data_IF_175230977254
#
_entry.id   IF_175230977254
#
_cell.length_a   1.000
_cell.length_b   1.000
_cell.length_c   1.000
_cell.angle_alpha   90.00
_cell.angle_beta   90.00
_cell.angle_gamma   90.00
#
_symmetry.space_group_name_H-M   'P 1'
#
loop_
_entity.id
_entity.type
_entity.pdbx_description
1 polymer ?
#
# COMPACT_ATOMS: atom_id res chain seq x y z
N UNK A 1 3.58 26.33 -14.96
CA UNK A 1 4.54 25.34 -14.12
C UNK A 1 4.55 24.34 -13.13
N UNK A 2 3.47 24.23 -12.39
CA UNK A 2 3.76 22.90 -11.89
C UNK A 2 3.62 21.66 -12.55
N UNK A 3 3.08 21.19 -13.89
CA UNK A 3 3.70 20.38 -14.83
C UNK A 3 4.62 20.26 -15.00
N UNK A 4 5.59 21.36 -15.46
CA UNK A 4 6.47 21.34 -15.26
C UNK A 4 7.81 20.88 -14.81
N UNK A 5 7.54 21.12 -13.81
CA UNK A 5 7.70 20.56 -12.42
C UNK A 5 8.20 19.25 -12.22
N UNK A 6 6.90 18.95 -12.17
CA UNK A 6 6.49 17.18 -12.31
C UNK A 6 6.88 16.48 -13.36
N UNK A 7 7.52 17.23 -14.91
CA UNK A 7 7.88 16.64 -16.07
C UNK A 7 9.33 16.48 -15.77
N UNK A 8 10.67 17.18 -14.82
CA UNK A 8 11.32 17.66 -14.65
C UNK A 8 12.20 16.13 -14.20
N UNK A 9 11.80 15.16 -13.12
CA UNK A 9 12.36 14.13 -12.68
C UNK A 9 10.96 12.79 -12.24
N UNK A 10 11.43 11.55 -12.09
CA UNK A 10 10.11 10.90 -11.47
C UNK A 10 9.98 11.23 -9.82
N UNK A 11 9.17 11.14 -9.33
CA UNK A 11 8.69 11.47 -7.92
C UNK A 11 7.64 10.59 -7.65
N UNK A 12 8.53 10.37 -6.23
CA UNK A 12 7.20 9.31 -5.35
C UNK A 12 7.74 9.41 -3.80
N UNK A 13 8.13 10.43 -3.45
CA UNK A 13 8.72 10.91 -1.90
C UNK A 13 7.43 11.79 -1.60
N UNK A 14 6.23 11.90 -1.57
CA UNK A 14 4.71 12.64 -1.35
C UNK A 14 5.15 13.07 0.43
N UNK A 15 5.40 11.89 1.26
CA UNK A 15 5.77 11.85 2.78
C UNK A 15 6.40 12.81 2.81
N UNK A 16 7.44 13.08 2.56
CA UNK A 16 8.53 13.55 2.56
C UNK A 16 8.67 14.93 2.50
N UNK A 17 7.75 14.68 1.33
CA UNK A 17 7.60 16.59 0.54
C UNK A 17 6.88 17.18 1.54
N UNK A 18 5.67 16.61 1.56
CA UNK A 18 4.56 17.43 2.66
C UNK A 18 5.27 17.61 4.31
N UNK A 19 6.07 16.86 4.67
CA UNK A 19 6.71 16.86 5.88
C UNK A 19 7.80 18.31 5.74
N UNK A 20 8.72 18.30 4.29
CA UNK A 20 9.36 19.40 4.16
C UNK A 20 8.26 20.49 4.05
N UNK A 21 6.86 20.75 3.16
CA UNK A 21 6.73 21.73 3.45
C UNK A 21 6.17 22.59 4.40
N UNK A 22 5.43 21.16 5.33
CA UNK A 22 4.91 21.74 6.73
C UNK A 22 6.18 22.40 7.60
N UNK A 23 7.43 22.20 7.46
CA UNK A 23 8.66 22.53 8.18
C UNK A 23 8.76 24.00 7.92
N UNK A 24 9.03 25.04 6.96
CA UNK A 24 9.42 25.46 6.52
C UNK A 24 8.23 26.75 5.85
N UNK A 25 8.59 27.97 6.42
CA UNK A 25 7.03 28.93 6.00
C UNK A 25 8.33 30.26 5.29
N UNK A 26 7.48 30.96 4.32
CA UNK A 26 8.08 32.11 3.67
C UNK A 26 7.25 33.10 4.54
N UNK A 27 8.14 34.01 4.75
CA UNK A 27 7.53 35.51 5.36
C UNK A 27 7.56 36.53 4.45
N UNK A 28 6.97 37.44 3.46
CA UNK A 28 7.15 38.52 2.94
C UNK A 28 6.46 39.87 3.68
N UNK A 29 7.22 40.68 4.70
CA UNK A 29 6.78 41.89 5.12
C UNK A 29 7.32 42.83 4.62
N UNK A 30 6.64 44.36 5.05
CA UNK A 30 7.05 45.58 4.53
C UNK A 30 6.59 46.20 5.62
N UNK A 31 7.30 47.57 5.50
CA UNK A 31 7.06 48.79 6.33
C UNK A 31 6.69 50.21 5.55
N UNK A 32 5.72 50.84 6.09
CA UNK A 32 4.84 51.80 4.93
C UNK A 32 3.44 51.40 4.36
N UNK A 33 2.91 52.26 3.74
CA UNK A 33 1.32 51.88 2.77
C UNK A 33 1.75 51.53 1.41
N UNK A 34 2.23 50.37 2.12
CA UNK A 34 2.51 49.66 0.83
C UNK A 34 1.56 48.47 -0.01
N UNK A 35 0.66 49.35 -1.26
CA UNK A 35 -0.58 48.97 -1.77
C UNK A 35 0.14 47.67 -2.65
N UNK A 36 0.12 46.47 -2.14
CA UNK A 36 1.21 45.68 -2.49
C UNK A 36 0.18 44.35 -2.41
N UNK A 37 -1.22 44.41 -3.22
CA UNK A 37 -1.70 43.67 -4.03
C UNK A 37 -0.86 42.63 -4.99
N UNK A 38 0.17 42.10 -3.68
CA UNK A 38 0.86 41.10 -5.08
C UNK A 38 0.31 40.26 -5.81
N UNK A 39 0.39 40.37 -7.16
CA UNK A 39 -0.51 39.32 -7.89
C UNK A 39 -0.39 37.67 -7.34
N UNK A 40 1.20 37.34 -7.21
CA UNK A 40 1.61 36.10 -6.99
C UNK A 40 1.02 35.63 -5.73
N UNK A 41 0.65 36.26 -4.69
CA UNK A 41 -0.06 35.63 -3.46
C UNK A 41 -1.43 35.90 -3.79
N UNK A 42 -2.11 35.32 -4.39
CA UNK A 42 -3.92 35.37 -3.96
C UNK A 42 -4.02 34.99 -2.63
N UNK A 43 -5.27 35.88 -2.05
CA UNK A 43 -4.95 35.75 -0.92
C UNK A 43 -6.26 34.44 -0.25
N UNK A 44 -4.84 33.89 0.16
CA UNK A 44 -5.50 32.17 0.43
C UNK A 44 -6.90 32.51 1.36
N UNK A 45 -8.00 33.02 1.40
CA UNK A 45 -8.78 32.77 2.37
C UNK A 45 -8.38 30.90 3.33
N UNK A 46 -8.14 31.54 4.75
CA UNK A 46 -7.90 30.01 5.02
C UNK A 46 -8.84 29.27 4.57
N UNK A 47 -9.01 28.11 4.21
CA UNK A 47 -10.17 27.37 3.20
C UNK A 47 -11.30 27.22 4.76
N UNK A 48 -12.48 27.56 4.04
CA UNK A 48 -13.82 27.65 5.05
C UNK A 48 -13.49 26.48 6.21
N UNK A 49 -13.49 26.76 7.07
CA UNK A 49 -13.05 25.60 8.08
C UNK A 49 -13.64 24.74 7.75
N UNK A 50 -12.82 23.37 7.39
CA UNK A 50 -13.93 22.41 7.41
C UNK A 50 -14.20 21.76 8.39
N UNK A 51 -15.93 21.76 8.47
CA UNK A 51 -16.30 20.77 10.09
C UNK A 51 -15.38 20.15 10.49
N UNK A 52 -14.81 20.42 11.34
CA UNK A 52 -13.90 19.48 12.42
C UNK A 52 -14.54 18.01 12.53
N UNK A 53 -13.96 17.13 12.41
CA UNK A 53 -14.06 15.99 12.30
C UNK A 53 -14.87 15.73 13.31
N UNK A 54 -16.44 15.49 13.82
CA UNK A 54 -17.23 14.51 14.77
C UNK A 54 -16.25 13.98 15.29
N UNK A 55 -15.87 13.73 17.00
CA UNK A 55 -15.37 12.91 17.60
C UNK A 55 -16.17 12.03 17.38
N UNK A 56 -15.80 10.69 16.77
CA UNK A 56 -16.43 9.22 16.91
C UNK A 56 -16.01 8.48 17.87
N UNK A 57 -15.88 9.13 19.07
CA UNK A 57 -15.60 7.97 20.66
C UNK A 57 -13.26 8.03 20.01
N UNK A 58 -13.27 6.74 21.21
CA UNK A 58 -11.56 6.81 21.21
C UNK A 58 -11.61 5.07 21.43
N UNK A 59 -10.53 4.63 20.32
CA UNK A 59 -10.40 3.35 20.62
C UNK A 59 -9.29 3.57 21.69
N UNK A 60 -9.19 2.48 22.36
CA UNK A 60 -8.20 1.86 23.66
C UNK A 60 -6.73 1.01 22.69
N UNK A 61 -5.84 2.18 22.20
CA UNK A 61 -4.78 0.97 22.14
C UNK A 61 -3.48 1.22 22.90
N UNK A 62 -2.45 -0.07 22.98
CA UNK A 62 -1.57 -0.34 24.06
C UNK A 62 -0.50 -1.04 23.09
N UNK A 63 0.73 -0.17 23.19
CA UNK A 63 1.89 -0.62 22.47
C UNK A 63 2.44 -2.10 22.77
N UNK A 64 2.22 -3.08 22.02
CA UNK A 64 2.57 -4.13 22.31
C UNK A 64 4.23 -4.29 22.51
N UNK A 65 4.86 -4.17 23.62
CA UNK A 65 6.47 -4.35 23.38
C UNK A 65 6.31 -5.94 23.44
N UNK A 66 7.03 -6.12 22.46
CA UNK A 66 7.43 -7.95 21.80
C UNK A 66 8.65 -7.93 23.36
N UNK A 67 8.75 -9.41 23.55
CA UNK A 67 9.38 -9.46 24.42
C UNK A 67 10.72 -9.78 23.95
N UNK A 68 11.40 -8.89 23.30
CA UNK A 68 12.73 -8.89 22.32
C UNK A 68 12.52 -7.64 20.79
N UNK A 69 13.85 -7.32 20.53
CA UNK A 69 13.64 -6.29 19.27
C UNK A 69 13.19 -7.09 18.57
N UNK A 70 12.14 -7.28 18.35
CA UNK A 70 11.39 -7.58 16.57
C UNK A 70 12.19 -7.15 15.49
N UNK A 71 13.16 -7.87 15.10
CA UNK A 71 14.14 -7.28 13.87
C UNK A 71 13.50 -7.06 12.65
N UNK A 72 13.92 -7.09 11.39
CA UNK A 72 12.92 -6.77 10.52
C UNK A 72 12.09 -5.75 9.73
N UNK A 73 11.17 -5.26 10.75
CA UNK A 73 9.72 -4.40 11.02
C UNK A 73 10.62 -2.71 10.70
N UNK A 74 11.86 -2.86 10.72
CA UNK A 74 12.33 -1.30 10.33
C UNK A 74 12.16 -0.84 8.78
N UNK A 75 10.98 -0.73 8.14
CA UNK A 75 10.94 -0.19 6.65
C UNK A 75 9.83 0.41 6.47
N UNK A 76 9.78 0.63 5.64
CA UNK A 76 8.01 1.58 4.77
C UNK A 76 7.85 1.01 3.38
N UNK A 77 6.64 1.20 2.91
CA UNK A 77 6.43 0.65 1.26
C UNK A 77 5.95 -0.60 1.06
N UNK A 78 5.74 -1.39 2.75
CA UNK A 78 5.57 -2.92 2.63
C UNK A 78 4.21 -3.22 2.56
N UNK A 79 3.94 -4.20 2.48
CA UNK A 79 2.38 -4.68 2.62
C UNK A 79 2.33 -5.74 3.79
N UNK A 80 1.48 -5.64 4.88
CA UNK A 80 1.60 -6.80 5.59
C UNK A 80 -0.16 -7.06 5.71
N UNK A 81 -0.40 -8.73 5.43
CA UNK A 81 -1.23 -9.00 5.84
C UNK A 81 -1.52 -10.30 6.80
N UNK A 82 -2.87 -10.42 7.31
CA UNK A 82 -3.11 -11.37 8.28
C UNK A 82 -3.01 -12.74 7.36
N UNK A 83 -2.56 -14.09 8.29
CA UNK A 83 -2.64 -15.04 7.37
C UNK A 83 -3.80 -16.00 8.02
N UNK A 84 -3.47 -16.24 9.80
CA UNK A 84 -4.55 -16.59 10.38
C UNK A 84 -4.13 -15.58 11.61
N UNK A 85 -5.22 -15.55 12.80
CA UNK A 85 -5.15 -15.10 13.87
C UNK A 85 -3.80 -14.68 14.41
N UNK A 86 -2.79 -15.37 14.53
CA UNK A 86 -1.69 -15.13 15.34
C UNK A 86 -0.49 -15.50 14.35
N UNK A 87 -0.86 -15.20 12.78
CA UNK A 87 -0.05 -15.04 11.72
C UNK A 87 0.18 -14.00 10.95
N UNK A 88 0.95 -13.02 11.14
CA UNK A 88 1.07 -11.91 10.01
C UNK A 88 2.38 -12.41 8.79
N UNK A 89 1.66 -11.66 7.39
CA UNK A 89 3.34 -11.63 6.51
C UNK A 89 3.34 -10.88 6.27
N UNK A 90 4.61 -10.01 6.15
CA UNK A 90 5.12 -8.80 5.50
C UNK A 90 6.04 -9.33 4.11
N UNK A 91 5.65 -8.25 3.47
CA UNK A 91 6.22 -8.38 2.10
C UNK A 91 6.64 -7.10 1.50
N UNK A 92 7.88 -7.14 0.98
CA UNK A 92 8.87 -6.17 0.59
C UNK A 92 8.80 -4.72 1.29
N UNK A 93 8.95 -3.45 1.00
CA UNK A 93 9.26 -2.40 1.68
C UNK A 93 11.23 -1.64 1.32
N UNK A 94 11.04 -0.66 1.76
CA UNK A 94 12.49 -0.58 1.81
C UNK A 94 13.27 0.51 3.35
N UNK A 95 14.25 -0.33 3.86
CA UNK A 95 14.49 -0.71 5.08
C UNK A 95 15.71 -0.83 5.29
N UNK A 96 16.15 -1.21 6.89
CA UNK A 96 17.00 -1.90 7.50
C UNK A 96 17.19 -3.14 7.19
N UNK A 97 18.45 -3.08 6.81
CA UNK A 97 19.32 -4.60 6.73
C UNK A 97 20.22 -4.91 6.76
N UNK A 98 21.21 -5.54 7.95
CA UNK A 98 22.51 -4.92 8.64
C UNK A 98 22.75 -4.12 8.49
N UNK A 99 22.35 -2.66 8.95
CA UNK A 99 22.71 -1.48 8.88
C UNK A 99 22.89 -0.50 8.07
N UNK A 100 22.01 -1.17 6.90
CA UNK A 100 22.02 -0.62 5.61
C UNK A 100 21.00 -0.62 4.99
N UNK A 101 20.05 0.86 4.78
CA UNK A 101 18.90 1.53 4.53
C UNK A 101 19.13 0.80 2.99
N UNK A 102 18.54 -0.35 2.68
CA UNK A 102 17.89 -0.86 1.01
C UNK A 102 16.49 -1.16 0.83
N UNK A 103 16.50 -1.97 -0.93
CA UNK A 103 15.30 -2.91 -0.66
C UNK A 103 15.05 -3.96 -0.41
N UNK A 104 14.16 -4.22 0.48
CA UNK A 104 13.96 -5.98 1.23
C UNK A 104 13.60 -6.66 0.28
N UNK A 105 14.46 -7.95 0.27
CA UNK A 105 13.92 -8.80 -0.78
C UNK A 105 13.54 -10.33 0.08
N UNK A 106 13.75 -9.82 1.09
CA UNK A 106 13.06 -11.15 2.17
C UNK A 106 11.86 -11.07 2.86
N UNK A 107 10.93 -12.12 2.80
CA UNK A 107 9.76 -12.03 3.38
C UNK A 107 9.79 -12.24 4.72
N UNK A 108 9.06 -11.38 5.78
CA UNK A 108 9.51 -11.54 7.15
C UNK A 108 7.80 -11.96 7.71
N UNK A 109 7.64 -12.67 8.69
CA UNK A 109 6.52 -13.24 9.57
C UNK A 109 6.67 -13.10 10.91
N UNK A 110 5.28 -12.97 11.49
CA UNK A 110 5.58 -12.50 13.02
C UNK A 110 4.47 -13.52 12.97
N UNK A 111 4.74 -14.40 14.23
CA UNK A 111 3.87 -15.86 15.11
C UNK A 111 3.61 -15.00 15.99
N UNK A 112 2.36 -15.33 16.87
CA UNK A 112 1.98 -14.47 18.58
C UNK A 112 1.72 -16.08 19.16
N UNK A 113 3.23 -16.27 20.20
CA UNK A 113 3.12 -16.81 21.00
C UNK A 113 2.28 -16.94 22.52
N UNK A 114 2.05 -17.39 23.58
CA UNK A 114 2.10 -16.98 24.67
C UNK A 114 2.59 -15.87 25.48
N UNK A 115 3.54 -15.76 25.07
CA UNK A 115 4.72 -14.82 25.81
C UNK A 115 5.16 -13.39 24.63
N UNK A 116 4.15 -13.13 23.74
CA UNK A 116 4.05 -11.91 23.06
C UNK A 116 4.89 -12.66 21.45
N UNK A 117 4.53 -11.93 20.26
CA UNK A 117 5.17 -11.91 19.19
C UNK A 117 6.55 -12.08 18.95
N UNK A 118 6.66 -12.64 17.99
CA UNK A 118 7.81 -12.86 17.72
C UNK A 118 8.23 -13.43 15.80
N UNK A 119 9.48 -12.24 15.58
CA UNK A 119 9.91 -12.19 14.26
C UNK A 119 10.21 -13.67 13.82
N UNK A 120 10.48 -14.17 12.71
CA UNK A 120 10.83 -15.33 11.69
C UNK A 120 11.00 -14.78 10.26
N UNK A 121 11.93 -15.24 10.07
CA UNK A 121 12.22 -15.32 8.12
C UNK A 121 10.82 -16.62 7.70
N UNK A 122 10.61 -16.17 6.60
CA UNK A 122 9.62 -17.14 5.92
C UNK A 122 10.45 -17.38 4.76
N UNK A 123 11.15 -18.83 4.79
CA UNK A 123 11.86 -19.55 3.43
C UNK A 123 10.73 -19.52 2.07
N UNK A 124 11.15 -19.09 0.86
CA UNK A 124 10.61 -19.31 -0.16
C UNK A 124 11.00 -20.69 -0.60
N UNK A 125 10.18 -21.26 -1.21
CA UNK A 125 9.92 -22.92 -1.81
C UNK A 125 11.52 -22.40 -2.65
N UNK A 126 12.48 -23.36 -2.82
CA UNK A 126 13.54 -23.56 -3.52
C UNK A 126 13.02 -23.82 -5.11
N UNK A 127 12.80 -22.43 -5.60
CA UNK A 127 12.15 -22.28 -7.14
C UNK A 127 12.83 -21.27 -7.41
N UNK A 128 13.14 -21.02 -9.07
CA UNK A 128 13.93 -20.13 -9.74
C UNK A 128 13.65 -18.72 -9.33
N UNK A 129 12.60 -18.67 -8.89
CA UNK A 129 11.91 -17.24 -8.22
C UNK A 129 12.09 -16.56 -6.67
N UNK A 130 12.72 -15.42 -6.58
CA UNK A 130 12.71 -14.84 -5.38
C UNK A 130 12.35 -13.09 -5.11
N UNK A 131 11.72 -12.96 -4.26
CA UNK A 131 10.99 -11.96 -4.31
C UNK A 131 11.70 -10.39 -4.56
N UNK A 132 11.10 -9.69 -5.58
CA UNK A 132 11.45 -8.93 -6.45
C UNK A 132 11.71 -7.19 -5.58
N UNK A 133 11.40 -7.42 -4.42
CA UNK A 133 11.93 -6.41 -3.46
C UNK A 133 10.58 -5.36 -3.84
N UNK A 134 9.97 -5.35 -4.44
CA UNK A 134 8.71 -4.20 -4.96
C UNK A 134 8.26 -3.80 -3.55
N UNK A 135 7.90 -2.18 -4.00
CA UNK A 135 7.16 -1.09 -2.68
C UNK A 135 5.93 -0.69 -3.04
N UNK A 136 5.30 -0.48 -2.44
CA UNK A 136 3.58 -0.24 -2.51
C UNK A 136 2.90 -0.76 -3.26
N UNK A 137 2.82 -2.04 -2.76
CA UNK A 137 2.08 -3.21 -3.85
C UNK A 137 0.85 -3.81 -2.61
N UNK A 138 -0.06 -4.26 -3.14
CA UNK A 138 -1.02 -4.83 -2.05
C UNK A 138 -0.77 -6.67 -1.95
N UNK A 139 -1.21 -6.54 -0.69
CA UNK A 139 -1.31 -8.43 -0.92
C UNK A 139 -2.89 -8.70 -0.82
N UNK A 140 -3.50 -9.69 -1.84
CA UNK A 140 -4.65 -10.01 -1.05
C UNK A 140 -4.62 -11.63 -0.71
N UNK A 141 -4.94 -12.31 0.15
CA UNK A 141 -5.17 -13.44 1.03
C UNK A 141 -6.48 -13.90 0.49
N UNK A 142 -6.55 -14.67 -0.14
CA UNK A 142 -8.16 -14.97 -0.57
C UNK A 142 -8.35 -16.46 0.00
N UNK A 143 -9.44 -17.29 0.24
CA UNK A 143 -10.51 -17.80 0.77
C UNK A 143 -9.32 -19.61 0.85
N UNK A 144 -9.28 -19.84 -0.68
CA UNK A 144 -8.37 -20.60 -0.95
C UNK A 144 -6.88 -21.07 -0.48
N UNK A 145 -5.77 -20.29 0.44
CA UNK A 145 -5.20 -20.33 1.12
C UNK A 145 -3.74 -20.10 0.03
N UNK A 146 -4.22 -19.34 -0.72
CA UNK A 146 -3.15 -18.67 -1.30
C UNK A 146 -3.19 -16.60 -1.73
N UNK A 147 -2.31 -16.35 -2.35
CA UNK A 147 -2.89 -14.74 -1.99
C UNK A 147 -2.19 -13.90 -3.30
N UNK A 148 -3.00 -13.00 -3.95
CA UNK A 148 -2.48 -11.97 -4.92
C UNK A 148 -1.60 -11.01 -4.72
N UNK A 149 -0.45 -10.55 -5.37
CA UNK A 149 0.25 -9.47 -5.23
C UNK A 149 -0.16 -9.01 -6.00
N UNK A 150 -0.49 -7.61 -6.11
CA UNK A 150 -0.53 -6.44 -7.39
C UNK A 150 0.17 -5.69 -7.22
N UNK A 151 0.55 -4.70 -8.46
CA UNK A 151 1.44 -4.10 -8.36
C UNK A 151 2.76 -3.32 -7.76
N UNK A 152 3.10 -2.65 -7.79
CA UNK A 152 3.88 -1.84 -6.47
C UNK A 152 5.33 -1.29 -7.79
N UNK A 153 6.31 -0.95 -7.28
CA UNK A 153 7.31 -0.39 -7.58
C UNK A 153 8.96 -0.83 -7.47
N UNK A 154 9.55 -0.51 -8.35
CA UNK A 154 11.53 -1.07 -8.20
C UNK A 154 11.77 0.42 -8.39
N UNK A 155 11.55 1.43 -9.16
CA UNK A 155 11.80 2.57 -8.53
C UNK A 155 10.12 3.57 -9.41
N UNK A 156 10.56 4.98 -8.81
CA UNK A 156 9.37 5.60 -9.67
C UNK A 156 9.09 5.70 -11.16
N UNK A 157 9.96 5.27 -11.34
CA UNK A 157 9.89 4.85 -13.52
C UNK A 157 9.63 3.52 -13.56
N UNK A 158 10.00 2.62 -12.70
CA UNK A 158 10.05 1.14 -12.83
C UNK A 158 8.91 0.26 -12.37
N UNK A 159 7.99 0.29 -12.96
CA UNK A 159 6.92 -0.50 -12.00
C UNK A 159 7.03 -2.04 -11.67
N UNK A 160 6.68 -2.77 -10.92
CA UNK A 160 7.23 -4.12 -10.34
C UNK A 160 5.99 -4.95 -11.42
N UNK A 161 6.56 -5.79 -12.22
CA UNK A 161 5.48 -6.63 -13.11
C UNK A 161 6.47 -8.03 -12.93
N UNK A 162 5.63 -9.17 -13.15
CA UNK A 162 3.98 -8.76 -13.20
C UNK A 162 3.87 -9.19 -11.88
N UNK A 163 2.40 -9.25 -11.73
CA UNK A 163 1.61 -9.66 -10.60
C UNK A 163 1.92 -11.09 -9.94
N UNK A 164 1.95 -11.23 -8.90
CA UNK A 164 2.15 -12.59 -7.73
C UNK A 164 1.42 -13.18 -7.53
N UNK A 165 1.51 -14.11 -7.53
CA UNK A 165 1.06 -15.48 -6.38
C UNK A 165 1.77 -16.05 -5.27
N UNK A 166 1.28 -16.07 -4.01
CA UNK A 166 1.83 -16.54 -3.13
C UNK A 166 0.86 -17.71 -2.95
N UNK A 167 1.44 -19.16 -2.57
CA UNK A 167 0.63 -20.15 -2.25
C UNK A 167 1.56 -21.15 -1.21
N UNK A 168 0.40 -21.84 -0.78
CA UNK A 168 1.43 -22.76 1.11
C UNK A 168 1.14 -21.81 2.04
N UNK A 169 -0.40 -20.33 2.13
CA UNK A 169 -0.49 -19.52 2.91
C UNK A 169 -1.16 -20.38 4.35
N UNK A 170 -2.07 -21.47 4.15
CA UNK A 170 -2.96 -22.48 4.77
C UNK A 170 -2.06 -23.64 5.34
N UNK A 171 -1.60 -23.97 6.43
CA UNK A 171 -0.97 -25.22 7.06
C UNK A 171 0.06 -24.65 7.81
N UNK A 172 0.23 -23.31 8.28
CA UNK A 172 1.72 -22.88 8.88
C UNK A 172 1.13 -23.61 10.32
N UNK A 173 1.25 -24.61 11.09
CA UNK A 173 1.27 -24.45 12.41
C UNK A 173 2.07 -23.73 12.92
N UNK A 174 1.69 -23.47 13.85
CA UNK A 174 2.08 -22.04 14.82
C UNK A 174 3.05 -22.83 15.91
N UNK A 175 3.03 -24.36 16.01
CA UNK A 175 4.15 -24.71 17.08
C UNK A 175 4.83 -25.53 16.10
N UNK A 176 4.58 -25.68 14.91
CA UNK A 176 5.70 -26.23 14.48
C UNK A 176 7.15 -25.90 14.35
N UNK A 177 8.26 -26.25 14.57
CA UNK A 177 9.71 -25.24 14.67
C UNK A 177 10.04 -25.09 13.19
N UNK A 178 9.38 -25.61 12.13
CA UNK A 178 9.61 -24.78 11.02
C UNK A 178 9.15 -23.60 10.48
N UNK A 179 9.79 -22.70 9.72
CA UNK A 179 9.63 -21.26 9.15
C UNK A 179 8.33 -22.37 7.90
N UNK A 180 7.55 -21.63 7.79
CA UNK A 180 6.44 -21.61 6.65
C UNK A 180 7.27 -21.33 5.51
N UNK A 181 7.10 -22.62 4.27
CA UNK A 181 7.95 -22.53 3.34
C UNK A 181 6.29 -22.32 2.37
N UNK A 182 6.82 -20.78 1.72
CA UNK A 182 5.96 -20.40 0.85
C UNK A 182 6.45 -20.23 -0.64
N UNK A 183 5.41 -20.93 -1.61
CA UNK A 183 6.10 -20.45 -2.78
C UNK A 183 5.05 -20.03 -3.67
N UNK A 184 6.01 -18.75 -4.07
CA UNK A 184 6.09 -17.72 -5.11
C UNK A 184 6.09 -18.00 -6.67
N UNK A 185 5.55 -17.29 -7.24
CA UNK A 185 5.28 -17.74 -8.71
C UNK A 185 5.11 -16.48 -9.37
N UNK A 186 4.60 -16.32 -10.25
CA UNK A 186 4.45 -15.14 -11.45
C UNK A 186 2.68 -15.64 -11.39
N UNK A 187 1.98 -14.33 -11.76
CA UNK A 187 0.58 -14.36 -12.04
C UNK A 187 0.78 -14.32 -13.61
N UNK A 188 -0.50 -15.45 -14.01
CA UNK A 188 -0.49 -15.08 -15.60
C UNK A 188 -1.45 -13.80 -15.71
N UNK A 189 -0.87 -12.71 -16.70
CA UNK A 189 -1.52 -11.58 -17.24
C UNK A 189 -2.93 -11.71 -16.85
N UNK A 190 -3.79 -10.60 -16.08
CA UNK A 190 -5.02 -10.70 -16.15
C UNK A 190 -5.49 -9.86 -17.09
N UNK A 191 -6.44 -10.62 -18.05
CA UNK A 191 -6.69 -9.57 -18.96
C UNK A 191 -7.84 -8.69 -18.69
N UNK A 192 -7.43 -7.41 -19.04
CA UNK A 192 -8.32 -5.80 -18.28
C UNK A 192 -7.36 -5.30 -17.72
N UNK A 193 -6.20 -5.90 -16.86
CA UNK A 193 -5.39 -5.02 -15.70
C UNK A 193 -4.41 -4.28 -16.29
N UNK A 194 -5.10 -3.15 -16.63
CA UNK A 194 -3.87 -2.90 -18.18
C UNK A 194 -2.79 -1.48 -17.73
N UNK A 195 -2.92 -1.54 -16.61
CA UNK A 195 -1.97 -0.06 -15.67
C UNK A 195 -1.15 -0.97 -15.15
N UNK A 196 0.05 -0.73 -14.95
CA UNK A 196 0.80 -1.08 -13.79
C UNK A 196 0.70 0.21 -12.72
N UNK A 197 0.57 0.19 -11.56
CA UNK A 197 0.13 0.72 -10.38
C UNK A 197 1.24 0.76 -9.06
N UNK A 198 1.03 1.63 -8.29
CA UNK A 198 1.44 1.74 -7.42
C UNK A 198 0.82 2.50 -6.02
N UNK A 199 0.78 2.07 -4.65
CA UNK A 199 0.20 3.27 -3.52
C UNK A 199 -1.27 3.38 -4.08
N UNK A 200 -2.08 2.61 -4.72
CA UNK A 200 -3.21 2.18 -4.93
C UNK A 200 -4.02 1.23 -3.70
N UNK A 201 -5.37 0.73 -3.51
CA UNK A 201 -6.28 -0.06 -3.13
C UNK A 201 -6.29 -0.77 -3.68
N UNK A 202 -6.36 -2.12 -2.83
CA UNK A 202 -6.98 -3.50 -3.52
C UNK A 202 -7.84 -3.74 -2.49
N UNK A 203 -9.47 -3.96 -2.24
CA UNK A 203 -10.31 -4.72 -1.14
C UNK A 203 -11.19 -5.72 -2.10
N UNK A 204 -11.11 -6.92 -1.14
CA UNK A 204 -11.75 -7.83 -1.53
C UNK A 204 -13.92 -7.44 -1.15
N UNK A 205 -14.30 -7.48 -2.03
CA UNK A 205 -15.93 -6.80 -2.04
C UNK A 205 -16.45 -8.27 -2.74
N UNK A 206 -17.92 -7.95 -2.00
CA UNK A 206 -18.81 -9.00 -2.69
C UNK A 206 -19.64 -8.55 -3.31
N UNK A 207 -20.34 -9.48 -4.50
CA UNK A 207 -21.41 -8.84 -5.46
C UNK A 207 -21.93 -9.88 -6.00
N UNK A 208 -23.33 -10.17 -5.83
CA UNK A 208 -24.33 -11.47 -5.91
C UNK A 208 -24.04 -12.79 -5.87
N UNK A 209 -23.12 -12.47 -4.65
CA UNK A 209 -22.60 -14.44 -3.84
C UNK A 209 -21.00 -14.07 -4.61
N UNK A 210 -20.67 -13.50 -5.31
CA UNK A 210 -19.13 -13.67 -6.26
C UNK A 210 -18.17 -12.44 -5.28
N UNK A 211 -16.78 -13.36 -5.31
CA UNK A 211 -15.95 -12.26 -4.60
C UNK A 211 -15.07 -11.58 -5.85
N UNK A 212 -14.85 -10.13 -5.32
CA UNK A 212 -13.72 -9.33 -6.60
C UNK A 212 -12.93 -8.93 -5.41
N UNK A 213 -11.69 -8.41 -6.19
CA UNK A 213 -10.79 -7.67 -5.94
C UNK A 213 -11.08 -6.16 -6.30
N UNK A 214 -11.61 -5.45 -5.70
CA UNK A 214 -11.56 -4.10 -6.16
C UNK A 214 -10.70 -3.17 -6.24
N UNK A 215 -9.94 -2.76 -7.04
CA UNK A 215 -8.95 -2.12 -7.30
C UNK A 215 -9.02 -0.53 -7.59
N UNK A 216 -8.40 0.73 -6.96
CA UNK A 216 -9.14 1.84 -7.23
C UNK A 216 -7.23 2.45 -7.10
N UNK A 217 -7.60 3.32 -7.93
CA UNK A 217 -6.52 4.84 -7.89
C UNK A 217 -5.20 4.53 -7.80
N UNK A 218 -4.21 5.01 -6.91
CA UNK A 218 -2.80 4.76 -7.18
C UNK A 218 -2.45 6.03 -7.81
N UNK A 219 -0.64 5.57 -8.69
CA UNK A 219 0.41 6.05 -9.32
C UNK A 219 0.70 4.96 -10.72
N UNK A 220 0.71 5.82 -11.55
CA UNK A 220 1.69 5.06 -12.45
C UNK A 220 3.04 5.88 -13.36
N UNK A 221 3.80 5.56 -14.33
CA UNK A 221 4.91 6.29 -14.64
C UNK A 221 4.28 7.28 -15.38
N UNK A 222 4.75 8.55 -15.65
CA UNK A 222 4.35 10.13 -15.49
C UNK A 222 3.93 10.28 -14.53
N UNK A 223 4.08 9.78 -13.25
CA UNK A 223 3.35 10.80 -12.35
C UNK A 223 1.80 10.87 -12.03
N UNK A 224 0.70 10.58 -12.98
CA UNK A 224 -0.93 10.99 -12.99
C UNK A 224 -1.33 9.79 -11.32
N UNK A 225 -2.20 10.90 -10.71
CA UNK A 225 -2.87 10.08 -9.85
C UNK A 225 -3.81 9.37 -10.35
N UNK A 226 -3.97 8.01 -10.39
CA UNK A 226 -5.31 7.43 -11.41
C UNK A 226 -6.64 7.40 -10.72
N UNK A 227 -7.69 7.67 -11.26
CA UNK A 227 -8.82 7.78 -11.24
C UNK A 227 -9.87 7.10 -11.69
N UNK A 228 -9.58 5.97 -12.17
CA UNK A 228 -9.51 4.54 -12.45
C UNK A 228 -10.13 3.31 -11.75
N UNK A 229 -11.32 2.31 -11.85
CA UNK A 229 -11.20 1.25 -10.79
C UNK A 229 -10.86 0.18 -11.37
N UNK A 230 -11.10 -0.93 -11.17
CA UNK A 230 -11.24 -2.53 -11.66
C UNK A 230 -11.62 -3.31 -10.54
N UNK A 231 -12.42 -4.22 -11.41
CA UNK A 231 -12.92 -5.28 -10.20
C UNK A 231 -12.50 -6.76 -11.19
N UNK A 232 -11.49 -7.14 -10.39
CA UNK A 232 -10.56 -8.62 -11.03
C UNK A 232 -11.68 -9.85 -10.33
N UNK A 233 -12.49 -10.90 -10.83
CA UNK A 233 -13.01 -11.74 -10.35
C UNK A 233 -11.72 -12.57 -10.07
N UNK A 234 -11.99 -13.14 -8.60
CA UNK A 234 -11.06 -13.95 -7.99
C UNK A 234 -10.72 -15.23 -8.44
N UNK A 235 -11.98 -16.19 -8.61
CA UNK A 235 -11.57 -17.08 -9.10
C UNK A 235 -11.55 -17.38 -10.44
N UNK A 236 -11.96 -16.57 -10.91
CA UNK A 236 -12.29 -16.77 -13.01
C UNK A 236 -10.59 -15.89 -12.82
N UNK A 237 -10.00 -14.87 -12.35
CA UNK A 237 -8.86 -14.52 -12.52
C UNK A 237 -8.97 -13.20 -13.70
N UNK A 238 -9.93 -12.63 -14.20
CA UNK A 238 -10.01 -11.59 -15.19
C UNK A 238 -11.09 -10.57 -14.30
N UNK A 239 -10.72 -9.71 -15.21
CA UNK A 239 -11.28 -8.10 -15.21
C UNK A 239 -13.04 -7.87 -15.63
N UNK A 240 -13.65 -8.06 -14.64
CA UNK A 240 -14.60 -8.20 -15.02
C UNK A 240 -15.60 -6.34 -14.61
N UNK A 241 -16.40 -6.24 -15.55
CA UNK A 241 -17.18 -4.54 -16.05
C UNK A 241 -18.46 -4.71 -15.06
N UNK A 242 -18.36 -3.74 -13.99
CA UNK A 242 -19.59 -3.26 -12.90
C UNK A 242 -19.81 -2.30 -12.62
N UNK A 243 -21.21 -2.18 -12.90
CA UNK A 243 -21.31 -0.92 -13.06
C UNK A 243 -21.41 -0.35 -11.71
N UNK A 244 -21.41 0.74 -11.74
CA UNK A 244 -20.95 1.20 -9.75
C UNK A 244 -21.98 2.29 -10.16
N UNK A 245 -22.65 2.72 -8.68
CA UNK A 245 -23.36 3.88 -8.65
C UNK A 245 -22.99 5.26 -7.45
N UNK A 246 -23.01 6.32 -7.71
CA UNK A 246 -23.17 7.29 -6.95
C UNK A 246 -21.92 8.14 -7.04
N UNK A 247 -21.35 9.00 -6.55
CA UNK A 247 -20.45 10.31 -6.54
C UNK A 247 -19.18 9.36 -7.29
N UNK A 248 -18.25 9.74 -7.90
CA UNK A 248 -17.40 8.88 -8.83
C UNK A 248 -16.22 9.86 -7.52
N UNK A 249 -15.12 9.23 -7.06
CA UNK A 249 -14.24 9.75 -6.07
C UNK A 249 -13.30 10.18 -6.88
N UNK A 250 -12.17 11.39 -6.55
CA UNK A 250 -11.46 11.61 -7.27
C UNK A 250 -10.02 10.92 -7.08
N UNK A 251 -9.11 11.37 -8.35
CA UNK A 251 -8.07 10.43 -7.80
C UNK A 251 -7.29 10.67 -6.78
N UNK A 252 -6.42 9.13 -6.47
CA UNK A 252 -6.36 9.27 -4.73
C UNK A 252 -4.82 8.56 -4.95
N UNK A 253 -3.62 8.13 -4.49
CA UNK A 253 -2.94 7.73 -3.74
C UNK A 253 -2.88 7.49 -2.79
N UNK A 254 -2.22 6.50 -2.13
CA UNK A 254 -1.68 6.29 -0.26
C UNK A 254 -2.69 6.33 0.59
N UNK A 255 -3.81 6.06 -0.09
CA UNK A 255 -5.30 5.91 0.68
C UNK A 255 -5.58 4.42 1.30
N UNK A 256 -6.45 4.36 1.87
CA UNK A 256 -6.78 2.74 2.63
C UNK A 256 -8.48 2.61 1.96
N UNK A 257 -9.22 1.59 1.54
CA UNK A 257 -10.37 1.36 1.16
C UNK A 257 -10.75 0.33 2.05
N UNK A 258 -12.18 0.32 2.46
CA UNK A 258 -12.42 -0.91 3.01
C UNK A 258 -14.04 -1.35 2.93
N UNK A 259 -14.40 -2.78 2.38
CA UNK A 259 -15.74 -2.60 2.11
C UNK A 259 -16.95 -2.36 3.19
N UNK A 260 -17.95 -2.30 3.15
CA UNK A 260 -18.78 -1.68 3.86
C UNK A 260 -20.40 -2.84 4.19
N UNK A 261 -20.56 -3.33 5.29
CA UNK A 261 -22.10 -4.11 5.03
C UNK A 261 -21.81 -5.13 4.18
N UNK A 262 -20.55 -5.81 3.69
CA UNK A 262 -20.46 -7.10 2.79
C UNK A 262 -20.40 -6.60 1.57
N UNK A 263 -20.20 -5.40 0.90
CA UNK A 263 -20.46 -5.07 -0.96
C UNK A 263 -21.77 -5.55 -1.07
N UNK A 264 -23.01 -4.33 -1.52
CA UNK A 264 -24.16 -4.77 -2.05
C UNK A 264 -24.26 -5.13 -3.59
#
# INVERSE_FOLDING_TARGET
>A
EQKRIQALEPFDEFEEWHLKCSHYFILAASKGEASFALPVFSRMEASPARCAPCFSGTVAASVCVAGGAVAGLKRYGHCSVLLTPDIILTTGGFGDHGGRHCRLTELHILVKHLDGWRSGEVRLAELEMAWDGRLFHTVNVLRSGWAVVLGGRKSPESPALPPLRLKGLTGADPLSPGNPVIELAPLLPVEGLSVPRWRHTATVVTQEGQAYLFVYGGCSSGQAVLTDWHFLHLEGLHCQQIPVEGPVPAGRHSHSACSWAGGV
#
